data_IF_031837308368
#
_entry.id   IF_031837308368
#
_cell.length_a   1.000
_cell.length_b   1.000
_cell.length_c   1.000
_cell.angle_alpha   90.00
_cell.angle_beta   90.00
_cell.angle_gamma   90.00
#
_symmetry.space_group_name_H-M   'P 1'
#
loop_
_entity.id
_entity.type
_entity.pdbx_description
1 polymer ?
#
# COMPACT_ATOMS: atom_id res chain seq x y z
N UNK A 1 -17.53 0.76 24.92
CA UNK A 1 -15.89 0.65 25.40
C UNK A 1 -15.30 0.55 23.74
N UNK A 2 -16.12 -0.12 22.93
CA UNK A 2 -15.10 -0.28 21.73
C UNK A 2 -14.76 1.43 21.03
N UNK A 3 -15.71 2.46 20.70
CA UNK A 3 -15.18 3.70 21.18
C UNK A 3 -14.19 4.21 21.21
N UNK A 4 -14.04 3.82 22.69
CA UNK A 4 -12.83 4.42 23.85
C UNK A 4 -11.44 3.84 23.64
N UNK A 5 -11.71 2.52 23.13
CA UNK A 5 -10.44 1.67 22.27
C UNK A 5 -10.12 1.89 21.15
N UNK A 6 -10.55 2.49 20.40
CA UNK A 6 -10.52 3.36 19.04
C UNK A 6 -9.68 5.05 19.32
N UNK A 7 -10.19 5.49 20.49
CA UNK A 7 -9.56 6.25 20.50
C UNK A 7 -8.66 6.43 21.12
N UNK A 8 -8.36 5.64 22.00
CA UNK A 8 -7.02 5.53 22.96
C UNK A 8 -5.85 4.73 21.41
N UNK A 9 -6.36 3.68 20.63
CA UNK A 9 -5.84 3.17 19.68
C UNK A 9 -5.12 4.16 18.69
N UNK A 10 -6.16 5.10 18.32
CA UNK A 10 -6.10 6.37 17.19
C UNK A 10 -4.70 7.24 17.69
N UNK A 11 -4.78 7.58 18.97
CA UNK A 11 -4.05 8.56 19.67
C UNK A 11 -2.59 8.42 19.91
N UNK A 12 -2.30 6.47 20.14
CA UNK A 12 -0.82 6.02 19.79
C UNK A 12 -0.59 5.34 18.32
N UNK A 13 -1.26 5.39 17.66
CA UNK A 13 -1.39 4.49 16.20
C UNK A 13 -1.81 5.33 15.28
N UNK A 14 -1.56 6.42 14.92
CA UNK A 14 -2.30 7.08 13.86
C UNK A 14 -2.38 6.76 12.50
N UNK A 15 -2.37 5.97 12.29
CA UNK A 15 -2.52 5.22 10.80
C UNK A 15 -3.06 3.82 10.51
N UNK A 16 -3.54 3.51 11.79
CA UNK A 16 -4.62 2.28 11.77
C UNK A 16 -5.84 2.27 11.33
N UNK A 17 -5.92 1.28 10.85
CA UNK A 17 -7.57 0.93 10.43
C UNK A 17 -8.21 0.06 10.91
N UNK A 18 -9.42 0.62 11.53
CA UNK A 18 -10.53 0.09 11.81
C UNK A 18 -11.79 -0.98 11.53
N UNK A 19 -11.63 -1.94 11.10
CA UNK A 19 -12.68 -2.62 10.31
C UNK A 19 -14.09 -2.87 11.56
N UNK A 20 -15.21 -3.20 10.97
CA UNK A 20 -16.20 -3.07 11.99
C UNK A 20 -17.11 -4.32 11.34
N UNK A 21 -16.42 -5.63 11.21
CA UNK A 21 -17.11 -6.72 10.73
C UNK A 21 -18.66 -7.28 11.07
N UNK A 22 -19.07 -6.43 12.61
CA UNK A 22 -19.93 -6.82 13.24
C UNK A 22 -20.27 -5.76 14.38
N UNK A 23 -21.41 -5.86 15.22
CA UNK A 23 -21.57 -4.99 16.17
C UNK A 23 -20.81 -5.40 17.31
N UNK A 24 -20.13 -5.81 17.54
CA UNK A 24 -18.48 -5.98 18.70
C UNK A 24 -17.96 -6.34 18.29
N UNK A 25 -17.42 -6.97 16.77
CA UNK A 25 -16.10 -7.13 16.48
C UNK A 25 -15.33 -6.02 16.04
N UNK A 26 -13.93 -5.77 16.12
CA UNK A 26 -12.96 -4.59 15.42
C UNK A 26 -11.72 -5.25 14.84
N UNK A 27 -11.99 -5.38 13.76
CA UNK A 27 -10.51 -5.73 13.15
C UNK A 27 -9.71 -4.77 12.84
N UNK A 28 -8.08 -4.66 13.30
CA UNK A 28 -7.16 -3.35 13.17
C UNK A 28 -6.09 -3.79 11.71
N UNK A 29 -6.60 -3.29 10.93
CA UNK A 29 -5.19 -3.55 10.00
C UNK A 29 -3.92 -2.64 10.55
N UNK A 30 -3.22 -3.00 9.81
CA UNK A 30 -1.79 -2.57 10.81
C UNK A 30 -1.07 -2.04 9.34
N UNK A 31 -1.43 -0.98 8.59
CA UNK A 31 -0.14 -0.77 7.46
C UNK A 31 1.29 -0.48 7.85
N UNK A 32 1.79 -0.14 6.76
CA UNK A 32 3.39 -0.21 6.83
C UNK A 32 4.06 1.04 7.59
N UNK A 33 3.24 2.04 7.49
CA UNK A 33 3.50 3.24 8.54
C UNK A 33 3.15 2.73 10.37
N UNK A 34 2.25 2.22 10.31
CA UNK A 34 2.21 1.43 11.73
C UNK A 34 2.96 0.51 12.12
N UNK A 35 3.05 -0.48 11.22
CA UNK A 35 4.20 -1.31 11.16
C UNK A 35 5.28 -1.05 11.79
N UNK A 36 5.87 0.17 11.35
CA UNK A 36 7.04 0.61 11.54
C UNK A 36 7.01 1.38 13.29
N UNK A 37 6.23 1.77 13.45
CA UNK A 37 6.21 2.60 14.52
C UNK A 37 5.87 1.49 15.63
N UNK A 38 5.85 0.50 15.44
CA UNK A 38 5.24 -1.14 16.63
C UNK A 38 7.01 -1.31 16.53
N UNK A 39 7.45 -1.10 15.61
CA UNK A 39 9.10 -1.99 15.82
C UNK A 39 9.47 -1.14 16.44
N UNK A 40 9.57 0.79 16.43
CA UNK A 40 9.98 1.80 16.75
C UNK A 40 9.71 1.48 18.61
N UNK A 41 8.60 1.07 18.63
CA UNK A 41 8.35 0.59 19.99
C UNK A 41 8.91 -0.65 20.76
N UNK A 42 9.34 -1.89 19.69
CA UNK A 42 9.99 -3.08 20.35
C UNK A 42 11.36 -2.33 20.89
N UNK A 43 11.65 -1.59 19.30
CA UNK A 43 13.44 -1.59 19.83
C UNK A 43 13.92 -1.05 21.04
N UNK A 44 12.91 -0.16 21.53
CA UNK A 44 13.12 0.49 23.20
C UNK A 44 13.39 -0.79 23.98
N UNK A 45 12.93 -1.99 23.61
CA UNK A 45 13.15 -3.01 24.95
C UNK A 45 13.81 -4.39 24.10
N UNK A 46 13.78 -4.61 22.53
CA UNK A 46 14.65 -5.43 21.90
C UNK A 46 15.52 -5.33 21.24
N UNK A 47 16.46 -6.07 20.59
CA UNK A 47 17.05 -6.04 19.42
C UNK A 47 16.39 -6.18 18.01
N UNK A 48 15.85 -5.01 17.90
CA UNK A 48 14.81 -5.57 16.56
C UNK A 48 15.56 -5.00 14.95
N UNK A 49 14.84 -5.47 14.43
CA UNK A 49 15.61 -5.34 12.79
C UNK A 49 14.69 -4.33 12.25
N UNK A 50 15.32 -3.21 11.76
CA UNK A 50 14.39 -2.15 10.49
C UNK A 50 13.46 -3.05 10.05
N UNK A 51 12.55 -3.19 9.81
CA UNK A 51 10.93 -2.87 9.16
C UNK A 51 10.42 -4.76 9.58
N UNK A 52 10.77 -4.94 10.74
CA UNK A 52 10.54 -5.87 11.20
C UNK A 52 9.72 -6.99 11.37
N UNK A 53 8.18 -5.97 11.68
CA UNK A 53 7.01 -6.49 10.79
C UNK A 53 6.44 -6.74 9.95
N UNK A 54 7.35 -5.77 9.30
CA UNK A 54 6.93 -5.95 7.14
C UNK A 54 7.66 -7.47 6.99
N UNK A 55 8.70 -8.01 7.52
CA UNK A 55 9.65 -8.71 7.31
C UNK A 55 9.31 -9.99 7.54
N UNK A 56 8.47 -9.85 8.88
CA UNK A 56 7.85 -11.33 9.66
C UNK A 56 6.15 -12.02 8.88
N UNK A 57 5.90 -10.61 8.08
CA UNK A 57 4.55 -10.68 7.36
C UNK A 57 4.79 -12.14 5.72
N UNK A 58 6.28 -11.64 5.69
CA UNK A 58 6.88 -12.58 4.53
C UNK A 58 6.63 -14.36 4.81
N UNK A 59 6.38 -14.56 5.91
CA UNK A 59 6.72 -16.10 6.35
C UNK A 59 7.74 -16.51 6.19
N UNK A 60 7.84 -17.49 6.59
CA UNK A 60 8.88 -18.95 6.33
C UNK A 60 10.23 -18.45 6.57
N UNK A 61 10.86 -18.40 5.49
CA UNK A 61 12.27 -18.52 5.52
C UNK A 61 12.42 -16.79 5.63
N UNK A 62 12.10 -15.91 5.52
CA UNK A 62 12.05 -14.05 5.58
C UNK A 62 11.68 -13.91 7.35
N UNK A 63 10.90 -14.76 7.59
CA UNK A 63 10.17 -14.08 8.56
C UNK A 63 11.35 -15.22 9.96
N UNK A 64 12.32 -16.32 9.43
CA UNK A 64 12.57 -16.68 9.92
C UNK A 64 14.54 -15.84 10.41
N UNK A 65 14.59 -15.43 9.16
CA UNK A 65 15.90 -14.62 8.81
C UNK A 65 15.88 -13.34 9.65
N UNK A 66 15.22 -12.88 9.76
CA UNK A 66 14.53 -11.92 10.95
C UNK A 66 14.94 -12.21 12.52
N UNK A 67 14.37 -12.87 12.84
CA UNK A 67 14.42 -14.12 14.42
C UNK A 67 16.63 -14.48 14.12
N UNK A 68 16.97 -14.78 12.89
CA UNK A 68 18.26 -14.94 13.40
C UNK A 68 18.99 -13.52 13.38
N UNK A 69 18.69 -12.76 12.51
CA UNK A 69 18.98 -11.47 12.92
C UNK A 69 19.36 -10.45 14.20
N UNK A 70 18.17 -10.62 14.90
CA UNK A 70 17.93 -10.26 16.11
C UNK A 70 18.80 -10.83 17.43
N UNK A 71 19.00 -12.46 17.08
CA UNK A 71 19.72 -13.27 17.87
C UNK A 71 21.52 -12.71 17.38
N UNK A 72 21.57 -12.53 16.44
CA UNK A 72 22.67 -12.16 16.47
C UNK A 72 23.51 -11.00 16.90
N UNK A 73 22.42 -9.82 16.59
CA UNK A 73 22.50 -8.00 17.31
C UNK A 73 22.57 -8.58 18.77
N UNK A 74 21.77 -8.85 19.07
CA UNK A 74 21.75 -9.54 20.53
C UNK A 74 23.03 -10.42 21.67
N UNK A 75 23.94 -10.70 20.04
CA UNK A 75 25.24 -11.03 20.58
C UNK A 75 26.13 -10.15 20.26
N UNK A 76 25.57 -8.89 20.02
CA UNK A 76 26.81 -7.74 19.92
C UNK A 76 27.73 -7.33 18.38
N UNK A 77 26.81 -8.24 17.58
CA UNK A 77 27.24 -7.89 15.94
C UNK A 77 27.12 -6.42 15.41
N UNK A 78 27.58 -6.06 14.81
CA UNK A 78 27.42 -4.67 13.88
C UNK A 78 26.24 -4.91 13.07
N UNK A 79 24.96 -3.74 14.03
CA UNK A 79 24.29 -3.82 13.17
C UNK A 79 24.26 -3.46 11.62
N UNK A 80 25.06 -2.23 10.94
CA UNK A 80 24.66 -2.15 10.00
C UNK A 80 25.40 -3.34 8.59
N UNK A 81 26.49 -4.20 9.58
CA UNK A 81 26.88 -5.25 8.55
C UNK A 81 25.83 -6.37 8.65
N UNK A 82 25.45 -6.81 10.14
CA UNK A 82 24.12 -7.64 9.69
C UNK A 82 23.00 -7.19 9.02
N UNK A 83 22.33 -6.32 9.15
CA UNK A 83 21.41 -6.09 8.24
C UNK A 83 21.97 -5.69 6.54
N UNK A 84 22.97 -5.38 6.40
CA UNK A 84 23.36 -5.63 5.27
C UNK A 84 23.30 -7.12 4.24
N UNK A 85 23.86 -7.86 4.88
CA UNK A 85 23.45 -9.33 4.49
C UNK A 85 22.33 -9.52 4.70
N UNK A 86 21.52 -9.45 5.87
CA UNK A 86 20.14 -9.61 5.86
C UNK A 86 19.37 -9.73 4.35
N UNK A 87 19.79 -8.14 4.17
CA UNK A 87 18.81 -7.41 2.92
C UNK A 87 19.27 -8.01 1.71
N UNK A 88 20.48 -8.60 1.74
CA UNK A 88 20.73 -9.52 0.48
C UNK A 88 20.51 -11.08 0.32
N UNK A 89 20.13 -11.44 1.64
CA UNK A 89 19.62 -12.26 1.99
C UNK A 89 17.56 -12.65 1.75
N UNK A 90 17.05 -11.38 1.67
CA UNK A 90 15.54 -10.93 1.15
C UNK A 90 15.55 -10.84 -0.23
N UNK A 91 17.06 -9.87 -1.10
CA UNK A 91 16.62 -9.37 -2.39
C UNK A 91 16.04 -10.60 -2.78
N UNK A 92 16.10 -11.75 -3.00
CA UNK A 92 16.00 -13.19 -3.86
C UNK A 92 14.39 -13.16 -4.09
N UNK A 93 13.63 -12.96 -2.57
CA UNK A 93 12.34 -12.83 -2.39
C UNK A 93 11.26 -11.92 -2.77
N UNK A 94 11.88 -10.93 -3.45
CA UNK A 94 11.50 -9.41 -3.72
C UNK A 94 11.28 -9.64 -4.92
N UNK A 95 10.09 -9.63 -5.97
CA UNK A 95 9.63 -9.31 -7.16
C UNK A 95 10.83 -8.70 -8.13
N UNK A 96 10.74 -8.99 -9.22
CA UNK A 96 12.25 -8.64 -10.24
C UNK A 96 11.40 -8.40 -11.84
N UNK A 97 11.85 -7.94 -12.70
CA UNK A 97 11.45 -8.08 -14.24
C UNK A 97 10.76 -9.12 -14.53
N UNK A 98 9.72 -9.22 -15.47
CA UNK A 98 8.68 -10.27 -15.75
C UNK A 98 8.28 -10.81 -14.58
N UNK A 99 8.18 -10.74 -13.08
CA UNK A 99 7.79 -11.55 -12.33
C UNK A 99 6.19 -11.32 -12.26
N UNK A 100 5.45 -12.10 -11.97
CA UNK A 100 4.09 -11.97 -12.21
C UNK A 100 4.07 -11.95 -10.29
N UNK A 101 2.63 -10.39 -10.44
CA UNK A 101 2.54 -10.75 -8.90
C UNK A 101 0.59 -10.75 -8.74
N UNK A 102 0.07 -10.59 -7.96
CA UNK A 102 -1.48 -10.20 -7.74
C UNK A 102 -1.20 -9.04 -7.29
N UNK A 103 -2.17 -8.03 -7.37
CA UNK A 103 -2.63 -6.70 -6.76
C UNK A 103 -3.68 -6.88 -5.84
N UNK A 104 -3.60 -6.43 -4.61
CA UNK A 104 -4.37 -6.94 -3.50
C UNK A 104 -5.05 -5.32 -3.37
N UNK A 105 -5.93 -5.06 -3.91
CA UNK A 105 -6.82 -4.33 -3.01
C UNK A 105 -7.72 -4.32 -2.21
N UNK A 106 -7.24 -3.93 -1.22
CA UNK A 106 -8.26 -3.89 0.31
C UNK A 106 -8.59 -2.59 -0.04
N UNK A 107 -10.37 -2.94 0.61
CA UNK A 107 -11.18 -1.92 1.15
C UNK A 107 -11.48 -1.79 2.75
N UNK A 108 -11.24 -0.43 2.58
CA UNK A 108 -12.05 0.03 3.70
C UNK A 108 -13.26 -0.84 4.70
N UNK A 109 -13.40 -1.62 4.21
CA UNK A 109 -14.65 -2.41 4.45
C UNK A 109 -14.28 -4.18 5.30
N UNK A 110 -12.99 -4.13 4.99
CA UNK A 110 -11.87 -5.33 4.76
C UNK A 110 -12.33 -6.45 4.19
N UNK A 111 -12.95 -5.93 2.67
CA UNK A 111 -13.08 -6.76 1.71
C UNK A 111 -11.76 -6.44 0.99
N UNK A 112 -11.54 -7.54 0.47
CA UNK A 112 -10.01 -7.71 -0.49
C UNK A 112 -10.61 -7.96 -2.16
N UNK A 113 -10.19 -7.19 -2.68
CA UNK A 113 -10.46 -7.14 -4.64
C UNK A 113 -8.89 -7.63 -4.97
N UNK A 114 -8.63 -8.67 -5.73
CA UNK A 114 -8.08 -8.89 -6.31
C UNK A 114 -8.27 -8.40 -7.99
N UNK A 115 -6.84 -7.68 -8.58
CA UNK A 115 -7.09 -6.33 -9.80
C UNK A 115 -6.68 -7.38 -10.62
N UNK A 116 -5.80 -8.84 -10.39
CA UNK A 116 -5.91 -9.56 -11.00
C UNK A 116 -3.85 -9.32 -11.39
N UNK A 117 -3.70 -10.00 -12.09
CA UNK A 117 -2.34 -10.84 -12.19
C UNK A 117 -1.27 -9.41 -12.71
N UNK A 118 -0.35 -8.93 -12.43
CA UNK A 118 0.30 -8.05 -13.31
C UNK A 118 1.73 -8.66 -13.44
N UNK A 119 2.77 -7.93 -14.44
CA UNK A 119 3.70 -8.28 -14.35
C UNK A 119 4.31 -6.98 -14.11
N UNK A 120 5.60 -7.29 -13.19
CA UNK A 120 6.57 -6.33 -12.76
C UNK A 120 7.59 -6.15 -14.03
N UNK A 121 7.47 -4.56 -14.47
CA UNK A 121 8.87 -4.02 -15.18
C UNK A 121 9.35 -3.63 -14.61
N UNK A 122 9.44 -3.25 -13.31
CA UNK A 122 10.70 -2.91 -13.00
C UNK A 122 10.53 -2.71 -11.22
N UNK A 123 12.25 -3.79 -9.86
CA UNK A 123 11.34 -2.83 -9.02
C UNK A 123 13.12 -2.71 -8.22
N UNK A 124 13.24 -1.42 -8.40
CA UNK A 124 14.44 -1.34 -7.85
C UNK A 124 14.82 0.40 -7.10
N UNK A 125 15.67 1.22 -6.10
CA UNK A 125 15.42 1.95 -5.78
C UNK A 125 13.93 2.31 -5.16
N UNK A 126 13.30 1.74 -4.25
CA UNK A 126 12.29 1.68 -3.78
C UNK A 126 10.47 1.97 -4.63
N UNK A 127 11.44 1.91 -5.74
CA UNK A 127 10.50 2.24 -6.96
C UNK A 127 9.50 1.07 -7.70
N UNK A 128 8.47 0.92 -7.73
CA UNK A 128 7.98 -0.12 -8.11
C UNK A 128 7.42 0.07 -9.53
N UNK A 129 7.28 -0.34 -10.38
CA UNK A 129 7.03 -0.18 -11.63
C UNK A 129 6.22 -1.97 -12.51
N UNK A 130 4.71 -2.17 -12.45
CA UNK A 130 4.01 -2.90 -13.01
C UNK A 130 3.16 -2.65 -13.92
N UNK A 131 2.81 -3.64 -14.60
CA UNK A 131 1.31 -3.66 -15.75
C UNK A 131 0.70 -4.69 -16.08
N UNK A 132 -0.67 -4.61 -16.46
CA UNK A 132 -1.28 -4.80 -16.20
C UNK A 132 -2.15 -4.96 -17.56
N UNK A 133 -3.05 -6.53 -17.85
CA UNK A 133 -4.03 -6.31 -19.48
C UNK A 133 -5.22 -6.21 -18.99
N UNK A 134 -5.58 -4.92 -19.16
CA UNK A 134 -7.26 -5.15 -18.84
C UNK A 134 -8.24 -6.41 -19.52
N UNK A 135 -8.88 -7.14 -19.09
CA UNK A 135 -9.52 -8.24 -19.74
C UNK A 135 -11.00 -7.95 -20.17
N UNK A 136 -11.88 -6.83 -18.90
CA UNK A 136 -12.95 -6.75 -19.62
C UNK A 136 -13.30 -4.95 -20.32
N UNK A 137 -15.02 -5.59 -20.52
CA UNK A 137 -15.05 -3.91 -21.59
C UNK A 137 -15.60 -3.33 -20.39
N UNK A 138 -15.92 -2.06 -21.01
CA UNK A 138 -16.74 -1.16 -19.46
C UNK A 138 -16.48 0.34 -19.70
N UNK A 139 -16.39 1.27 -18.64
CA UNK A 139 -15.77 2.59 -18.99
C UNK A 139 -14.96 2.43 -17.57
N UNK A 140 -13.70 3.45 -17.66
CA UNK A 140 -13.17 3.92 -16.35
C UNK A 140 -13.88 5.43 -15.72
N UNK A 141 -14.09 5.14 -14.66
CA UNK A 141 -15.20 5.35 -13.60
C UNK A 141 -14.02 6.46 -13.07
N UNK A 142 -14.86 7.92 -13.46
CA UNK A 142 -13.99 9.10 -13.04
C UNK A 142 -13.59 9.93 -14.57
N UNK A 143 -12.54 9.07 -15.48
CA UNK A 143 -12.59 9.57 -17.59
C UNK A 143 -13.58 9.80 -17.85
N UNK A 144 -14.93 9.21 -17.98
CA UNK A 144 -15.85 8.95 -18.34
C UNK A 144 -15.10 8.44 -19.65
N UNK A 145 -14.09 7.46 -19.77
CA UNK A 145 -13.52 6.80 -21.41
C UNK A 145 -13.96 5.86 -21.14
N UNK A 146 -14.56 5.00 -22.53
CA UNK A 146 -14.94 3.59 -23.00
C UNK A 146 -13.51 2.69 -22.33
N UNK A 147 -13.93 1.80 -21.54
CA UNK A 147 -12.71 0.53 -21.45
C UNK A 147 -12.82 -0.45 -21.92
N UNK A 148 -11.92 -1.19 -22.80
CA UNK A 148 -11.62 -2.25 -23.62
C UNK A 148 -10.78 -3.73 -23.14
N UNK A 149 -11.28 -4.74 -23.27
CA UNK A 149 -10.18 -5.60 -23.33
C UNK A 149 -9.48 -5.81 -24.29
N UNK A 150 -7.88 -5.79 -23.43
CA UNK A 150 -6.65 -5.12 -24.33
C UNK A 150 -5.87 -4.02 -24.16
N UNK A 151 -6.64 -3.20 -23.12
CA UNK A 151 -6.21 -2.26 -22.69
C UNK A 151 -5.27 -2.64 -21.58
N UNK A 152 -3.82 -1.40 -21.45
CA UNK A 152 -2.95 -1.50 -20.76
C UNK A 152 -3.14 -0.67 -19.43
N UNK A 153 -2.99 -1.31 -18.40
CA UNK A 153 -3.04 -0.44 -16.66
C UNK A 153 -1.28 -0.48 -16.38
N UNK A 154 -0.60 0.76 -16.84
CA UNK A 154 0.69 0.98 -16.08
C UNK A 154 0.91 1.58 -15.11
N UNK A 155 1.26 0.84 -13.87
CA UNK A 155 1.40 1.43 -12.47
C UNK A 155 2.43 1.68 -11.99
N UNK A 156 2.57 2.62 -10.98
CA UNK A 156 4.14 2.89 -10.63
C UNK A 156 3.23 3.46 -9.39
N UNK A 157 4.73 3.16 -8.10
CA UNK A 157 4.67 3.85 -6.67
C UNK A 157 6.19 3.28 -6.00
N UNK A 158 6.24 4.23 -4.96
CA UNK A 158 7.52 4.45 -4.43
C UNK A 158 7.43 3.68 -2.77
N UNK A 159 8.07 3.16 -1.78
CA UNK A 159 8.12 3.20 -1.03
C UNK A 159 7.75 3.94 0.08
N UNK A 160 6.73 4.32 0.62
CA UNK A 160 6.02 5.34 1.50
C UNK A 160 5.98 5.87 0.93
N UNK A 161 5.30 6.21 -0.41
CA UNK A 161 4.08 6.64 -1.21
C UNK A 161 2.60 6.44 -0.73
N UNK A 162 1.49 7.28 -0.47
CA UNK A 162 0.37 7.17 -0.41
C UNK A 162 -0.74 7.37 -1.97
N UNK A 163 -0.09 6.72 -2.48
CA UNK A 163 -0.85 7.15 -3.98
C UNK A 163 0.03 5.83 -4.89
N UNK A 164 -0.75 4.99 -5.44
CA UNK A 164 -0.81 4.55 -7.12
C UNK A 164 -1.02 5.34 -8.25
N UNK A 165 -0.07 5.77 -8.91
CA UNK A 165 0.21 6.01 -10.39
C UNK A 165 -0.78 5.36 -11.15
N UNK A 166 -1.65 5.10 -12.18
CA UNK A 166 -1.99 4.46 -12.93
C UNK A 166 -2.42 4.84 -14.23
N UNK A 167 -1.64 4.68 -15.92
CA UNK A 167 -1.71 5.29 -16.79
C UNK A 167 -2.57 4.56 -17.35
N UNK A 168 -3.54 4.50 -18.07
CA UNK A 168 -4.38 3.78 -18.75
C UNK A 168 -4.22 3.99 -20.60
N UNK A 169 -3.82 3.38 -21.15
CA UNK A 169 -3.39 2.83 -22.42
C UNK A 169 -4.48 1.79 -23.18
N UNK A 170 -4.73 2.42 -24.47
CA UNK A 170 -5.72 1.52 -25.37
C UNK A 170 -4.51 0.48 -25.74
N UNK A 171 -5.18 -0.30 -26.57
CA UNK A 171 -4.29 -1.31 -27.33
C UNK A 171 -3.08 -0.73 -28.19
N UNK A 172 -3.65 0.08 -28.80
CA UNK A 172 -3.04 1.40 -30.15
C UNK A 172 -1.89 1.70 -29.49
N UNK A 173 -1.71 1.56 -27.93
CA UNK A 173 -0.69 2.94 -27.21
C UNK A 173 -1.43 3.82 -27.14
N UNK A 174 -2.60 4.20 -27.60
CA UNK A 174 -2.65 6.02 -26.80
C UNK A 174 -3.03 5.96 -25.59
N UNK A 175 -3.04 6.81 -24.81
CA UNK A 175 -3.10 7.78 -23.19
C UNK A 175 -4.65 7.90 -23.11
N UNK A 176 -5.41 7.12 -22.43
CA UNK A 176 -6.88 7.50 -22.16
C UNK A 176 -7.35 8.54 -21.11
N UNK A 177 -6.09 7.98 -20.07
CA UNK A 177 -6.03 9.23 -18.53
C UNK A 177 -5.16 8.61 -17.78
N UNK A 178 -4.94 9.02 -16.64
CA UNK A 178 -4.05 8.87 -15.68
C UNK A 178 -5.17 8.63 -14.66
N UNK A 179 -4.64 8.13 -13.50
CA UNK A 179 -5.47 7.58 -12.46
C UNK A 179 -4.50 7.64 -11.14
N UNK A 180 -4.62 8.34 -10.29
CA UNK A 180 -3.61 8.44 -9.05
C UNK A 180 -4.93 8.29 -7.24
N UNK A 181 -5.05 6.56 -7.51
CA UNK A 181 -5.35 5.93 -6.90
C UNK A 181 -4.44 6.13 -5.08
N UNK A 182 -5.28 7.07 -3.61
CA UNK A 182 -4.51 7.23 -2.89
C UNK A 182 -5.16 5.91 -2.07
N UNK A 183 -3.93 5.58 -1.59
CA UNK A 183 -3.87 4.73 -0.39
C UNK A 183 -2.76 4.76 0.17
N UNK A 184 -2.46 3.86 1.18
CA UNK A 184 -1.49 3.50 2.02
C UNK A 184 -0.60 2.98 1.67
N UNK A 185 0.69 3.20 2.23
CA UNK A 185 1.76 2.64 1.25
C UNK A 185 1.90 1.19 0.98
N UNK A 186 2.25 1.18 -0.39
CA UNK A 186 2.63 -0.37 -1.31
C UNK A 186 3.28 -1.36 -0.35
N UNK A 187 3.04 -2.10 0.01
CA UNK A 187 3.90 -3.34 0.55
C UNK A 187 3.71 -4.52 -0.42
N UNK A 188 5.33 -4.85 -0.77
CA UNK A 188 5.73 -6.00 -1.96
C UNK A 188 6.13 -6.66 -1.43
N UNK A 189 5.29 -7.83 -1.56
CA UNK A 189 6.18 -9.37 -1.30
C UNK A 189 5.96 -10.31 -2.48
N UNK A 190 6.24 -11.22 -2.59
CA UNK A 190 7.22 -12.08 -3.43
C UNK A 190 6.52 -12.29 -4.31
N UNK A 191 4.79 -12.67 -4.43
CA UNK A 191 4.02 -12.86 -4.96
C UNK A 191 2.82 -11.78 -5.48
N UNK A 192 2.90 -10.89 -4.08
CA UNK A 192 1.73 -9.86 -4.60
C UNK A 192 2.11 -8.79 -3.67
N UNK A 193 1.53 -7.78 -4.28
CA UNK A 193 1.73 -6.18 -4.06
C UNK A 193 0.34 -5.63 -3.27
N UNK A 194 0.31 -5.50 -2.12
CA UNK A 194 -0.85 -4.86 -1.40
C UNK A 194 -0.96 -3.57 -0.89
N UNK A 195 -1.92 -3.17 -0.89
CA UNK A 195 -2.32 -1.37 -0.20
C UNK A 195 -3.71 -1.79 0.46
N UNK A 196 -3.98 -0.30 1.19
CA UNK A 196 -5.76 -0.22 1.58
C UNK A 196 -6.18 1.04 0.40
N UNK A 197 -7.06 0.71 -0.23
CA UNK A 197 -7.41 2.07 -0.63
C UNK A 197 -8.02 2.88 0.54
N UNK A 198 -7.72 4.13 0.23
CA UNK A 198 -8.40 5.17 1.18
C UNK A 198 -9.89 5.99 0.51
N UNK A 199 -10.68 5.26 -0.31
CA UNK A 199 -11.42 5.87 -0.79
C UNK A 199 -11.62 7.15 -1.40
N UNK A 200 -10.37 7.30 -1.74
CA UNK A 200 -10.10 8.86 -2.08
C UNK A 200 -9.49 8.30 -3.34
N UNK A 201 -10.08 9.22 -5.03
CA UNK A 201 -8.81 9.45 -5.96
C UNK A 201 -8.96 10.26 -6.86
N UNK A 202 -7.51 10.67 -7.49
CA UNK A 202 -7.33 12.04 -8.28
C UNK A 202 -7.89 11.43 -9.95
N UNK A 203 -8.03 12.34 -10.91
CA UNK A 203 -8.01 11.60 -12.35
C UNK A 203 -7.67 12.46 -13.14
N UNK A 204 -6.65 12.58 -13.61
CA UNK A 204 -6.02 13.55 -14.67
C UNK A 204 -6.04 13.45 -16.24
N UNK A 205 -6.94 14.19 -16.71
CA UNK A 205 -7.08 13.74 -18.13
C UNK A 205 -5.81 14.42 -19.05
N UNK A 206 -5.88 13.78 -20.32
CA UNK A 206 -4.93 14.04 -21.15
C UNK A 206 -4.85 15.50 -21.54
N UNK A 207 -5.86 16.31 -21.55
CA UNK A 207 -5.55 17.79 -21.84
C UNK A 207 -5.02 18.75 -20.52
N UNK A 208 -4.95 18.12 -19.22
CA UNK A 208 -4.24 18.63 -17.92
C UNK A 208 -5.53 18.84 -16.61
N UNK A 209 -6.58 18.61 -17.20
CA UNK A 209 -7.60 19.14 -15.95
C UNK A 209 -7.94 17.86 -15.29
N UNK A 210 -8.54 17.85 -14.41
CA UNK A 210 -7.92 16.89 -12.89
C UNK A 210 -9.68 16.60 -12.40
N UNK A 211 -9.66 15.77 -11.92
CA UNK A 211 -11.01 15.52 -11.10
C UNK A 211 -10.61 14.74 -9.29
N UNK A 212 -11.03 15.45 -8.17
CA UNK A 212 -11.01 14.66 -7.09
C UNK A 212 -12.24 13.66 -7.16
N UNK A 213 -12.24 12.62 -7.05
CA UNK A 213 -13.62 11.81 -6.82
C UNK A 213 -13.49 11.09 -5.17
N UNK A 214 -14.68 10.58 -4.76
CA UNK A 214 -14.72 9.93 -3.40
C UNK A 214 -14.69 10.54 -2.31
N UNK A 215 -14.04 12.14 -1.91
CA UNK A 215 -14.26 12.43 -1.11
C UNK A 215 -15.11 12.10 0.14
N UNK A 216 -16.66 12.15 -0.45
CA UNK A 216 -17.57 11.70 0.65
C UNK A 216 -17.57 10.64 1.13
N UNK A 217 -16.87 9.28 0.33
CA UNK A 217 -16.99 8.25 1.04
C UNK A 217 -15.45 8.24 2.13
N UNK A 218 -14.59 8.95 2.05
CA UNK A 218 -13.46 9.34 2.97
C UNK A 218 -13.97 9.62 4.04
N UNK A 219 -14.66 11.06 4.06
CA UNK A 219 -15.15 11.86 5.10
C UNK A 219 -16.00 10.61 5.56
N UNK A 220 -16.83 10.06 5.21
CA UNK A 220 -17.62 8.71 5.94
C UNK A 220 -16.87 7.60 6.74
N UNK A 221 -15.92 7.13 5.80
CA UNK A 221 -14.86 6.31 6.48
C UNK A 221 -14.25 6.51 7.92
N UNK A 222 -13.96 8.46 7.78
CA UNK A 222 -13.52 9.31 9.36
C UNK A 222 -14.27 9.49 10.24
N UNK A 223 -15.53 9.54 9.65
CA UNK A 223 -16.96 9.98 10.83
C UNK A 223 -17.36 8.79 11.07
N UNK A 224 -17.01 7.32 10.68
CA UNK A 224 -17.69 5.78 11.63
C UNK A 224 -16.04 5.97 12.46
N UNK A 225 -15.06 6.30 12.73
CA UNK A 225 -13.53 6.24 13.06
C UNK A 225 -13.25 4.66 12.23
N UNK A 226 -13.52 4.34 11.12
CA UNK A 226 -12.81 3.63 10.48
C UNK A 226 -11.12 3.93 9.80
N UNK A 227 -10.80 5.00 9.79
CA UNK A 227 -9.82 5.66 9.57
C UNK A 227 -9.52 6.65 10.50
N UNK A 228 -8.42 7.09 11.01
CA UNK A 228 -7.63 8.00 12.00
C UNK A 228 -7.97 9.13 11.63
N UNK A 229 -7.87 10.33 12.27
CA UNK A 229 -8.00 11.69 11.79
C UNK A 229 -6.70 12.48 10.80
N UNK A 230 -5.70 11.80 11.99
CA UNK A 230 -4.33 11.84 10.85
C UNK A 230 -4.23 10.88 9.12
N UNK A 231 -4.73 9.51 9.48
CA UNK A 231 -4.67 8.80 7.70
C UNK A 231 -5.89 9.79 7.21
N UNK A 232 -6.55 10.21 7.58
CA UNK A 232 -7.65 10.98 6.62
C UNK A 232 -6.99 12.15 6.12
N UNK A 233 -6.46 13.04 7.08
CA UNK A 233 -5.65 14.48 6.53
C UNK A 233 -3.97 13.71 5.63
N UNK A 234 -4.09 13.14 6.05
CA UNK A 234 -2.72 12.26 5.12
C UNK A 234 -2.97 12.41 4.01
N UNK A 235 -5.04 11.64 3.77
CA UNK A 235 -4.90 11.52 2.41
C UNK A 235 -4.93 12.73 1.42
N UNK A 236 -6.10 13.15 2.05
CA UNK A 236 -6.17 15.10 1.58
C UNK A 236 -5.00 15.78 1.12
N UNK A 237 -4.13 15.87 1.78
CA UNK A 237 -2.69 16.29 1.77
C UNK A 237 -2.20 15.49 0.27
N UNK A 238 -2.09 14.33 0.22
CA UNK A 238 -1.73 13.68 -1.16
C UNK A 238 -2.73 13.84 -2.13
N UNK A 239 -3.48 14.09 -1.92
CA UNK A 239 -4.90 14.87 -2.86
C UNK A 239 -4.32 15.99 -3.60
N UNK A 240 -4.02 17.16 -2.35
CA UNK A 240 -3.74 18.34 -2.67
C UNK A 240 -2.35 18.37 -3.79
N UNK A 241 -0.85 17.63 -2.65
CA UNK A 241 0.16 17.42 -3.85
C UNK A 241 -0.01 17.07 -4.72
N UNK A 242 -1.07 16.21 -5.34
CA UNK A 242 -1.13 15.77 -6.76
C UNK A 242 -1.44 16.51 -7.74
N UNK A 243 -2.61 17.75 -6.66
CA UNK A 243 -3.36 18.60 -7.76
C UNK A 243 -2.41 19.77 -8.11
N UNK A 244 -2.00 20.39 -7.16
CA UNK A 244 -1.29 21.23 -6.99
C UNK A 244 0.19 20.93 -7.47
N UNK A 245 0.61 20.16 -8.04
CA UNK A 245 2.40 20.05 -8.44
C UNK A 245 1.76 19.92 -10.35
#
# INVERSE_FOLDING_TARGET
>A
LLERFKGVMSDTLPFSIFITPGRNIVDIDFPLPVKRLLDGFRSQLFHTVTDHHYFKVFGGHVASMVDMVERLLMKGESYAEVYSKFLDLVLPFLPYEDTKVDVKHVKLSGSTLNLGRATVVSYSNEKLLYRRKIRSNGVYDGLEVKRYAGDVAASETRSGEYFIETRYYSRKGKLKGTYFNINTPVEVYTSEVRYIDLELDVVLFPDGSYQLLDLDKLEKAENKGTITMSMGMKARETADFLIGG
#
